data_IF_209833559295
#
_entry.id   IF_209833559295
#
_cell.length_a   1.000
_cell.length_b   1.000
_cell.length_c   1.000
_cell.angle_alpha   90.00
_cell.angle_beta   90.00
_cell.angle_gamma   90.00
#
_symmetry.space_group_name_H-M   'P 1'
#
loop_
_entity.id
_entity.type
_entity.pdbx_description
1 polymer ?
#
# COMPACT_ATOMS: atom_id res chain seq x y z
N UNK A 1 -19.49 -18.39 -6.11
CA UNK A 1 -19.98 -16.82 -5.76
C UNK A 1 -19.79 -16.19 -7.10
N UNK A 2 -20.38 -15.30 -8.10
CA UNK A 2 -20.25 -15.12 -9.18
C UNK A 2 -19.08 -13.84 -8.41
N UNK A 3 -17.95 -13.81 -9.31
CA UNK A 3 -16.64 -12.52 -9.27
C UNK A 3 -17.38 -11.60 -9.63
N UNK A 4 -18.24 -10.62 -9.44
CA UNK A 4 -18.36 -9.57 -10.32
C UNK A 4 -17.14 -8.81 -9.56
N UNK A 5 -15.95 -8.36 -10.90
CA UNK A 5 -14.97 -7.29 -10.41
C UNK A 5 -15.57 -5.91 -10.30
N UNK A 6 -15.99 -6.04 -9.28
CA UNK A 6 -16.81 -4.52 -8.91
C UNK A 6 -15.29 -3.69 -8.40
N UNK A 7 -15.17 -2.89 -9.07
CA UNK A 7 -14.13 -1.76 -9.48
C UNK A 7 -14.41 -1.15 -7.61
N UNK A 8 -13.12 -1.10 -7.14
CA UNK A 8 -13.11 -0.44 -5.23
C UNK A 8 -12.89 1.17 -6.35
N UNK A 9 -13.56 2.29 -5.47
CA UNK A 9 -13.37 3.45 -5.85
C UNK A 9 -12.45 4.00 -4.43
N UNK A 10 -11.51 4.58 -4.38
CA UNK A 10 -10.77 5.84 -3.39
C UNK A 10 -11.26 7.16 -3.92
N UNK A 11 -11.70 7.36 -2.54
CA UNK A 11 -11.99 8.58 -1.70
C UNK A 11 -11.10 9.59 -2.50
N UNK A 12 -11.32 10.99 -2.32
CA UNK A 12 -10.16 11.82 -2.35
C UNK A 12 -9.56 12.02 -1.20
N UNK A 13 -10.20 11.97 -0.06
CA UNK A 13 -9.42 12.28 0.86
C UNK A 13 -8.13 10.92 1.19
N UNK A 14 -8.62 9.49 1.01
CA UNK A 14 -7.70 8.17 0.91
C UNK A 14 -6.50 8.55 0.45
N UNK A 15 -7.14 9.44 -1.22
CA UNK A 15 -5.89 9.41 -2.37
C UNK A 15 -4.72 10.61 -1.91
N UNK A 16 -4.97 11.35 -0.97
CA UNK A 16 -4.12 12.20 -0.77
C UNK A 16 -3.36 11.96 0.52
N UNK A 17 -3.63 11.44 1.18
CA UNK A 17 -3.20 10.22 1.91
C UNK A 17 -2.52 9.37 1.54
N UNK A 18 -2.44 8.31 0.63
CA UNK A 18 -1.30 7.61 -0.02
C UNK A 18 -0.54 8.25 -0.58
N UNK A 19 -0.98 9.83 -1.25
CA UNK A 19 0.44 10.91 -1.49
C UNK A 19 1.05 11.50 -0.61
N UNK A 20 0.60 11.78 0.28
CA UNK A 20 1.16 12.06 1.54
C UNK A 20 2.33 11.15 2.29
N UNK A 21 1.54 9.75 2.26
CA UNK A 21 1.96 8.39 2.54
C UNK A 21 3.58 8.68 1.73
N UNK A 22 3.25 8.40 0.69
CA UNK A 22 4.31 8.20 -0.32
C UNK A 22 5.34 9.32 -0.41
N UNK A 23 5.30 10.54 -0.33
CA UNK A 23 5.87 11.53 0.05
C UNK A 23 6.68 11.52 1.33
N UNK A 24 6.12 11.66 2.37
CA UNK A 24 6.97 11.62 3.49
C UNK A 24 7.86 10.83 4.14
N UNK A 25 7.23 9.43 4.08
CA UNK A 25 8.26 8.18 4.02
C UNK A 25 9.79 7.69 3.42
N UNK A 26 9.47 8.85 2.36
CA UNK A 26 10.95 8.82 1.47
C UNK A 26 11.84 9.43 2.41
N UNK A 27 11.49 10.09 3.38
CA UNK A 27 12.70 10.63 4.44
C UNK A 27 12.40 9.85 5.91
N UNK A 28 11.99 8.19 5.68
CA UNK A 28 11.93 7.66 7.06
C UNK A 28 12.98 7.27 6.80
N UNK A 29 13.38 6.24 8.50
CA UNK A 29 14.46 5.63 8.20
C UNK A 29 14.05 4.67 9.08
N UNK A 30 12.78 4.25 9.71
CA UNK A 30 12.40 2.81 10.03
C UNK A 30 11.13 3.12 9.05
N UNK A 31 10.78 1.22 9.73
CA UNK A 31 9.53 1.41 8.09
C UNK A 31 8.41 1.52 9.15
N UNK A 32 7.32 2.20 7.78
CA UNK A 32 6.39 2.77 8.17
C UNK A 32 5.08 2.16 7.15
N UNK A 33 3.94 1.44 8.05
CA UNK A 33 2.97 0.87 7.10
C UNK A 33 1.49 0.97 8.24
N UNK A 34 0.53 1.34 6.96
CA UNK A 34 -0.97 1.82 7.17
C UNK A 34 -1.94 0.69 6.41
N UNK A 35 -2.91 0.48 7.08
CA UNK A 35 -4.10 0.00 7.35
C UNK A 35 -4.89 -0.06 6.46
N UNK A 36 -5.64 -0.36 5.31
CA UNK A 36 -6.93 0.16 4.84
C UNK A 36 -8.08 -0.85 4.96
N UNK A 37 -9.17 -0.27 5.28
CA UNK A 37 -10.50 -1.11 5.01
C UNK A 37 -11.26 -1.49 3.94
N UNK A 38 -11.75 -1.98 3.43
CA UNK A 38 -12.69 -2.29 2.17
C UNK A 38 -14.43 -1.76 3.26
N UNK A 39 -15.14 -1.04 2.95
CA UNK A 39 -16.40 -0.92 3.64
C UNK A 39 -17.23 -1.41 2.37
N UNK A 40 -17.77 -2.96 2.72
CA UNK A 40 -18.22 -3.87 2.01
C UNK A 40 -19.63 -3.20 1.81
N UNK A 41 -20.23 -2.14 1.81
CA UNK A 41 -21.63 -1.89 1.74
C UNK A 41 -21.41 -0.54 0.49
N UNK A 42 -20.12 0.34 0.70
CA UNK A 42 -19.97 1.60 -0.21
C UNK A 42 -18.89 1.26 -0.91
N UNK A 43 -18.57 -0.14 -1.02
CA UNK A 43 -17.28 -0.32 -1.92
C UNK A 43 -16.21 0.76 -1.81
N UNK A 44 -16.01 1.27 -0.91
CA UNK A 44 -14.97 2.49 -0.75
C UNK A 44 -13.93 1.90 0.05
N UNK A 45 -12.52 2.28 -0.14
CA UNK A 45 -11.33 2.14 0.67
C UNK A 45 -11.16 3.26 1.36
N UNK A 46 -11.45 3.01 2.80
CA UNK A 46 -11.18 3.82 3.77
C UNK A 46 -9.86 3.70 4.92
N UNK A 47 -9.45 4.72 5.03
CA UNK A 47 -8.51 4.49 6.26
C UNK A 47 -9.10 4.46 7.93
N UNK A 48 -8.46 4.15 8.66
CA UNK A 48 -9.02 4.28 9.67
C UNK A 48 -8.63 6.28 10.67
N UNK A 49 -9.69 6.18 11.17
CA UNK A 49 -9.92 7.75 11.51
C UNK A 49 -8.85 8.11 12.21
N UNK A 50 -8.03 7.23 12.63
CA UNK A 50 -7.07 7.15 14.15
C UNK A 50 -5.59 7.62 12.93
N UNK A 51 -5.39 7.10 12.07
CA UNK A 51 -4.49 7.31 10.70
C UNK A 51 -3.09 6.42 11.44
N UNK A 52 -3.37 5.40 12.68
CA UNK A 52 -1.85 4.62 13.22
C UNK A 52 -1.00 3.81 11.82
N UNK A 53 -0.06 4.66 12.24
CA UNK A 53 1.45 4.43 11.27
C UNK A 53 1.78 3.59 12.12
N UNK A 54 2.16 2.27 11.88
CA UNK A 54 2.90 1.33 12.58
C UNK A 54 4.30 1.37 12.06
N UNK A 55 5.28 1.37 13.09
CA UNK A 55 6.88 1.28 12.92
C UNK A 55 7.41 -0.06 12.96
N UNK A 56 6.41 -0.86 13.48
CA UNK A 56 7.19 -2.64 13.50
C UNK A 56 6.30 -3.15 12.93
N UNK A 57 6.63 -4.45 12.65
CA UNK A 57 5.61 -5.22 11.97
C UNK A 57 4.73 -5.94 12.54
N UNK A 58 5.37 -6.44 13.66
CA UNK A 58 5.02 -7.22 15.00
C UNK A 58 3.69 -6.67 15.45
N UNK A 59 3.63 -5.27 15.82
CA UNK A 59 2.43 -4.15 16.20
C UNK A 59 1.58 -4.59 15.37
N UNK A 60 1.99 -4.43 13.80
CA UNK A 60 0.92 -4.39 12.41
C UNK A 60 0.64 -5.44 12.57
N UNK A 61 1.21 -6.85 12.91
CA UNK A 61 0.42 -8.31 12.67
C UNK A 61 -0.51 -8.42 14.01
N UNK A 62 -0.05 -7.96 15.14
CA UNK A 62 -1.11 -7.70 16.39
C UNK A 62 -2.73 -7.59 16.12
N UNK A 63 -2.93 -6.18 15.60
CA UNK A 63 -3.64 -5.43 14.96
C UNK A 63 -4.71 -5.92 13.80
N UNK A 64 -3.85 -6.87 12.68
CA UNK A 64 -4.51 -7.24 11.62
C UNK A 64 -5.94 -8.30 12.28
N UNK A 65 -7.02 -8.77 11.93
CA UNK A 65 -8.32 -9.27 11.78
C UNK A 65 -8.07 -10.20 11.62
N UNK A 66 -8.37 -11.55 11.82
CA UNK A 66 -7.73 -12.97 10.78
C UNK A 66 -9.51 -13.07 10.20
N UNK A 67 -10.48 -12.15 10.09
CA UNK A 67 -11.21 -13.02 9.94
C UNK A 67 -11.83 -11.90 8.41
N UNK A 68 -11.41 -10.81 8.25
CA UNK A 68 -11.47 -10.30 7.18
C UNK A 68 -10.59 -9.71 6.08
N UNK A 69 -10.05 -9.80 4.66
CA UNK A 69 -9.26 -9.00 4.17
C UNK A 69 -8.78 -8.06 4.65
N UNK A 70 -7.52 -7.06 4.81
CA UNK A 70 -6.92 -6.14 4.70
C UNK A 70 -6.05 -5.50 3.71
N UNK A 71 -5.82 -4.78 3.28
CA UNK A 71 -5.13 -3.95 2.60
C UNK A 71 -4.05 -3.31 3.46
N UNK A 72 -2.61 -3.45 3.08
CA UNK A 72 -1.41 -3.42 4.12
C UNK A 72 -0.57 -1.79 2.89
N UNK A 73 -0.25 -0.80 3.39
CA UNK A 73 0.48 -0.27 3.00
C UNK A 73 1.91 -0.19 3.39
N UNK A 74 2.65 -0.99 2.88
CA UNK A 74 3.97 -0.97 4.05
C UNK A 74 5.05 -0.28 3.01
N UNK A 75 5.47 1.33 3.55
CA UNK A 75 6.85 1.51 3.15
C UNK A 75 8.12 1.13 3.77
N UNK A 76 8.72 0.14 3.10
CA UNK A 76 10.39 -0.75 3.41
C UNK A 76 11.10 -0.03 3.11
N UNK A 77 11.80 0.79 3.86
CA UNK A 77 13.21 0.89 3.50
C UNK A 77 14.02 -0.02 3.12
N UNK A 78 14.20 -0.91 2.31
CA UNK A 78 15.50 -1.68 1.84
C UNK A 78 16.61 -1.08 0.76
N UNK A 79 17.87 -1.20 2.00
CA UNK A 79 18.77 -0.94 1.79
C UNK A 79 19.27 -2.18 0.50
N UNK A 80 18.53 -2.48 -0.37
CA UNK A 80 19.34 -3.66 -1.46
C UNK A 80 20.91 -3.40 -1.96
N UNK A 81 21.65 -4.49 -1.87
CA UNK A 81 23.07 -4.35 -1.93
C UNK A 81 22.98 -3.74 -3.74
N UNK A 82 23.25 -3.09 -4.23
CA UNK A 82 23.49 -2.70 -5.99
C UNK A 82 23.39 -3.52 -6.54
N UNK A 83 23.75 -5.14 -6.44
CA UNK A 83 23.71 -6.22 -7.17
C UNK A 83 22.25 -6.72 -7.53
N UNK A 84 20.93 -6.32 -6.78
CA UNK A 84 19.64 -6.72 -6.83
C UNK A 84 19.06 -5.12 -7.06
N UNK A 85 19.54 -4.53 -7.58
CA UNK A 85 19.08 -3.21 -8.40
C UNK A 85 18.95 -2.98 -9.70
N UNK A 86 19.26 -4.39 -10.04
CA UNK A 86 19.38 -4.37 -11.88
C UNK A 86 17.90 -4.27 -12.48
N UNK A 87 17.68 -2.96 -12.15
CA UNK A 87 16.86 -2.15 -13.30
C UNK A 87 15.66 -2.75 -14.04
N UNK A 88 14.50 -3.34 -13.53
CA UNK A 88 13.42 -3.32 -13.98
C UNK A 88 12.79 -2.63 -15.42
N UNK A 89 14.06 -2.18 -16.52
CA UNK A 89 13.87 -1.85 -17.38
C UNK A 89 14.18 -2.36 -18.48
N UNK A 90 13.96 -3.65 -18.73
CA UNK A 90 14.52 -5.01 -20.41
C UNK A 90 12.96 -4.96 -20.40
N UNK A 91 12.38 -4.56 -21.25
CA UNK A 91 11.33 -5.47 -21.93
C UNK A 91 10.48 -4.48 -22.45
N UNK A 92 10.81 -3.16 -23.14
CA UNK A 92 9.23 -2.40 -23.53
C UNK A 92 9.97 -2.17 -24.81
N UNK A 93 10.05 -3.49 -26.14
CA UNK A 93 10.35 -3.54 -27.36
C UNK A 93 9.18 -2.63 -28.14
N UNK A 94 10.33 -1.30 -29.10
CA UNK A 94 9.65 -1.03 -30.04
C UNK A 94 10.50 -1.42 -31.29
N UNK A 95 9.78 -2.06 -31.91
CA UNK A 95 10.04 -2.39 -33.33
C UNK A 95 10.20 -0.87 -33.89
N UNK A 96 11.00 -0.54 -34.95
CA UNK A 96 10.61 0.93 -35.77
C UNK A 96 11.38 -0.12 -36.95
N UNK A 97 10.60 -0.10 -38.06
CA UNK A 97 10.65 -0.03 -39.22
C UNK A 97 11.21 1.33 -40.09
#
# INVERSE_FOLDING_TARGET
MSSESRLYTFSQETKDHLRKFRLGTSRANYPQAVIYMIDKSTHEIRQDEDKTVYKTLDELSDDLPDHSPRFVLLSYPLTLRAEDALCWCQGIDEEHE
#
